data_IF_583378932493
#
_entry.id   IF_583378932493
#
_cell.length_a   1.000
_cell.length_b   1.000
_cell.length_c   1.000
_cell.angle_alpha   90.00
_cell.angle_beta   90.00
_cell.angle_gamma   90.00
#
_symmetry.space_group_name_H-M   'P 1'
#
loop_
_entity.id
_entity.type
_entity.pdbx_description
1 polymer ?
#
# COMPACT_ATOMS: atom_id res chain seq x y z
N UNK A 1 -72.84 -44.89 51.54
CA UNK A 1 -73.59 -43.65 51.39
C UNK A 1 -72.72 -42.61 51.20
N UNK A 2 -72.89 -41.40 50.82
CA UNK A 2 -73.35 -40.92 49.66
C UNK A 2 -72.51 -39.42 49.56
N UNK A 3 -73.01 -39.12 48.27
CA UNK A 3 -72.85 -37.67 47.68
C UNK A 3 -72.36 -36.64 48.13
N UNK A 4 -71.60 -36.11 47.73
CA UNK A 4 -71.97 -34.66 47.37
C UNK A 4 -71.30 -33.94 46.17
N UNK A 5 -71.19 -33.88 45.12
CA UNK A 5 -71.04 -32.86 43.98
C UNK A 5 -70.63 -31.44 44.51
N UNK A 6 -69.54 -30.96 43.69
CA UNK A 6 -69.97 -29.64 43.47
C UNK A 6 -69.17 -28.71 42.89
N UNK A 7 -69.35 -28.18 41.77
CA UNK A 7 -68.84 -27.84 40.88
C UNK A 7 -67.97 -26.44 41.42
N UNK A 8 -66.68 -25.69 40.82
CA UNK A 8 -65.93 -24.42 40.55
C UNK A 8 -65.49 -24.40 39.69
N UNK A 9 -66.79 -24.15 38.67
CA UNK A 9 -65.74 -23.24 37.26
C UNK A 9 -65.92 -21.99 37.41
N UNK A 10 -64.60 -21.33 36.46
CA UNK A 10 -64.60 -20.09 36.28
C UNK A 10 -63.75 -19.15 37.19
N UNK A 11 -62.54 -18.98 37.12
CA UNK A 11 -61.39 -17.75 36.66
C UNK A 11 -60.41 -17.92 35.82
N UNK A 12 -60.61 -18.69 34.29
CA UNK A 12 -59.39 -18.43 33.34
C UNK A 12 -60.22 -17.05 32.38
N UNK A 13 -59.64 -16.18 32.96
CA UNK A 13 -59.56 -14.76 31.76
C UNK A 13 -59.31 -13.62 32.50
N UNK A 14 -57.78 -13.34 31.50
CA UNK A 14 -57.21 -12.10 31.94
C UNK A 14 -55.96 -11.99 32.22
N UNK A 15 -54.97 -12.63 31.67
CA UNK A 15 -53.87 -12.25 32.01
C UNK A 15 -52.91 -12.73 30.58
N UNK A 16 -53.76 -12.20 29.67
CA UNK A 16 -52.55 -12.56 28.19
C UNK A 16 -52.35 -11.06 27.03
N UNK A 17 -52.39 -10.06 28.31
CA UNK A 17 -51.82 -8.85 27.22
C UNK A 17 -51.05 -8.23 28.21
N UNK A 18 -49.84 -8.69 28.63
CA UNK A 18 -48.21 -7.69 28.68
C UNK A 18 -47.00 -8.06 28.35
N UNK A 19 -47.20 -9.12 27.13
CA UNK A 19 -45.96 -9.65 26.64
C UNK A 19 -45.70 -8.82 25.47
N UNK A 20 -45.92 -7.94 24.46
CA UNK A 20 -45.66 -7.35 23.73
C UNK A 20 -45.42 -5.73 23.86
N UNK A 21 -44.51 -5.45 24.82
CA UNK A 21 -43.72 -4.10 25.13
C UNK A 21 -42.34 -4.07 25.11
N UNK A 22 -41.76 -5.25 24.67
CA UNK A 22 -40.02 -5.22 25.03
C UNK A 22 -39.14 -5.72 23.62
N UNK A 23 -39.18 -4.87 22.99
CA UNK A 23 -38.70 -5.85 21.56
C UNK A 23 -37.55 -4.15 21.76
N UNK A 24 -37.12 -4.25 22.50
CA UNK A 24 -35.56 -3.22 22.53
C UNK A 24 -34.93 -3.48 21.08
N UNK A 25 -35.31 -2.15 20.19
CA UNK A 25 -33.93 -2.01 19.54
C UNK A 25 -32.96 -2.57 19.79
N UNK A 26 -32.36 -3.95 19.23
CA UNK A 26 -31.36 -4.25 19.10
C UNK A 26 -30.60 -3.19 18.27
N UNK A 27 -29.68 -1.86 18.95
CA UNK A 27 -28.81 -0.70 18.54
C UNK A 27 -27.84 -1.78 18.66
N UNK A 28 -27.31 -1.25 17.02
CA UNK A 28 -25.93 -1.98 16.83
C UNK A 28 -24.96 -1.45 17.71
N UNK A 29 -24.55 -2.22 18.62
CA UNK A 29 -23.56 -2.46 19.43
C UNK A 29 -22.50 -2.15 18.63
N UNK A 30 -22.15 -0.33 18.75
CA UNK A 30 -21.09 -0.04 18.64
C UNK A 30 -19.90 -1.23 18.38
N UNK A 31 -19.51 -2.17 17.63
CA UNK A 31 -18.50 -2.89 17.78
C UNK A 31 -17.54 -1.93 17.80
N UNK A 32 -16.47 -1.74 18.54
CA UNK A 32 -15.08 -1.25 19.14
C UNK A 32 -14.17 -1.92 18.35
N UNK A 33 -13.10 -1.56 17.36
CA UNK A 33 -12.17 -2.19 17.01
C UNK A 33 -10.63 -1.66 17.13
N UNK A 34 -9.89 -2.18 17.76
CA UNK A 34 -8.18 -2.09 17.78
C UNK A 34 -7.56 -2.52 16.42
N UNK A 35 -6.76 -1.32 15.68
CA UNK A 35 -6.10 -1.82 14.94
C UNK A 35 -5.02 -1.43 14.80
N UNK A 36 -3.73 -2.21 14.58
CA UNK A 36 -2.18 -2.05 15.09
C UNK A 36 -1.84 -1.61 12.92
N UNK A 37 -1.13 -0.52 13.18
CA UNK A 37 -0.32 -0.23 11.63
C UNK A 37 1.10 -0.20 11.89
N UNK A 38 1.70 -0.96 10.94
CA UNK A 38 2.86 -1.32 10.31
C UNK A 38 3.35 -0.44 8.95
N UNK A 39 3.87 0.59 9.56
CA UNK A 39 4.64 1.17 8.15
C UNK A 39 6.13 1.28 7.61
N UNK A 40 6.44 0.92 7.12
CA UNK A 40 8.04 0.54 6.54
C UNK A 40 8.64 1.71 6.47
N UNK A 41 8.37 2.90 5.81
CA UNK A 41 9.26 4.01 5.62
C UNK A 41 8.31 5.36 5.22
N UNK A 42 8.57 6.14 6.27
CA UNK A 42 8.19 7.91 5.73
C UNK A 42 8.33 8.72 4.72
N UNK A 43 7.02 8.55 3.70
CA UNK A 43 7.47 9.26 2.42
C UNK A 43 5.84 9.80 2.27
N UNK A 44 5.51 10.51 1.22
CA UNK A 44 4.21 11.28 0.94
C UNK A 44 3.29 9.71 0.55
N UNK A 45 3.85 8.90 -0.35
CA UNK A 45 2.88 8.03 -0.93
C UNK A 45 2.55 6.95 -0.04
N UNK A 46 3.34 6.45 1.29
CA UNK A 46 2.88 5.51 1.94
C UNK A 46 1.89 6.02 3.22
N UNK A 47 1.91 7.50 3.58
CA UNK A 47 0.95 9.00 4.57
C UNK A 47 0.06 8.75 3.79
N UNK A 48 -0.28 9.03 2.73
CA UNK A 48 -1.44 8.92 1.88
C UNK A 48 -1.85 7.50 2.17
N UNK A 49 -1.54 6.27 1.49
CA UNK A 49 -2.16 5.25 1.85
C UNK A 49 -2.38 4.87 3.26
N UNK A 50 -1.69 5.23 3.72
CA UNK A 50 -2.78 5.03 5.63
C UNK A 50 -3.43 6.34 5.80
N UNK A 51 -4.01 7.33 5.44
CA UNK A 51 -4.96 8.28 5.32
C UNK A 51 -6.08 7.76 4.50
N UNK A 52 -6.11 6.97 3.48
CA UNK A 52 -7.20 6.54 2.79
C UNK A 52 -7.50 5.14 3.71
N UNK A 53 -6.75 4.84 4.15
CA UNK A 53 -7.05 3.38 4.93
C UNK A 53 -8.31 3.60 6.26
N UNK A 54 -7.46 4.66 6.93
CA UNK A 54 -8.06 5.55 7.86
C UNK A 54 -9.64 6.42 7.43
N UNK A 55 -9.70 6.89 6.22
CA UNK A 55 -10.73 7.14 6.20
C UNK A 55 -11.88 6.52 5.42
N UNK A 56 -11.38 5.29 5.17
CA UNK A 56 -12.30 3.89 4.61
C UNK A 56 -12.73 3.10 6.08
N UNK A 57 -12.02 3.30 7.11
CA UNK A 57 -12.52 2.87 8.43
C UNK A 57 -13.53 3.82 8.69
N UNK A 58 -13.28 5.16 8.70
CA UNK A 58 -14.37 5.59 9.72
C UNK A 58 -15.77 5.73 8.30
N UNK A 59 -15.74 6.07 7.28
CA UNK A 59 -16.82 5.73 6.20
C UNK A 59 -17.64 4.03 6.95
N UNK A 60 -16.64 3.37 7.17
CA UNK A 60 -17.33 2.14 7.31
C UNK A 60 -17.89 1.51 8.82
N UNK A 61 -17.72 3.20 9.27
CA UNK A 61 -18.56 3.17 10.94
C UNK A 61 -17.24 2.82 12.49
N UNK A 62 -15.77 2.81 11.86
CA UNK A 62 -14.81 2.31 12.87
C UNK A 62 -14.36 4.26 12.85
N UNK A 63 -14.57 4.93 13.90
CA UNK A 63 -14.20 6.22 13.83
C UNK A 63 -13.32 6.35 15.25
N UNK A 64 -11.88 6.97 14.80
CA UNK A 64 -11.31 6.97 16.36
C UNK A 64 -11.22 7.36 17.33
N UNK A 65 -10.94 7.41 18.45
CA UNK A 65 -11.08 7.88 19.63
C UNK A 65 -12.92 7.57 20.15
N UNK A 66 -13.85 6.94 19.44
CA UNK A 66 -15.37 6.29 19.49
C UNK A 66 -15.31 4.95 19.43
N UNK A 67 -15.53 4.29 18.56
CA UNK A 67 -15.08 3.06 17.84
C UNK A 67 -14.14 2.59 17.63
N UNK A 68 -12.86 2.85 17.25
CA UNK A 68 -11.60 2.53 16.92
C UNK A 68 -10.54 3.26 17.75
N UNK A 69 -9.48 2.08 18.40
CA UNK A 69 -8.23 2.52 18.73
C UNK A 69 -7.18 2.16 17.62
N UNK A 70 -6.69 3.13 17.34
CA UNK A 70 -5.27 2.74 16.37
C UNK A 70 -3.80 2.81 17.03
N UNK A 71 -3.11 1.95 16.72
CA UNK A 71 -1.64 1.79 17.14
C UNK A 71 -1.03 1.57 15.90
N UNK A 72 -0.05 3.22 15.93
CA UNK A 72 0.59 3.33 14.32
C UNK A 72 2.46 3.24 14.99
N UNK A 73 2.97 2.43 13.74
CA UNK A 73 4.42 2.24 14.13
C UNK A 73 4.95 2.20 12.80
N UNK A 74 5.86 3.23 12.66
CA UNK A 74 7.17 3.52 11.79
C UNK A 74 8.24 2.97 11.69
N UNK A 75 8.59 1.75 11.17
CA UNK A 75 9.88 1.42 11.22
C UNK A 75 11.13 1.65 10.70
N UNK A 76 10.65 3.06 9.86
CA UNK A 76 11.94 4.44 9.57
C UNK A 76 13.09 3.58 8.52
N UNK A 77 12.27 2.58 7.76
CA UNK A 77 12.79 2.00 6.43
C UNK A 77 14.23 0.71 6.97
N UNK A 78 14.11 0.97 8.58
CA UNK A 78 14.48 -0.29 9.32
C UNK A 78 14.15 -1.38 9.01
N UNK A 79 14.66 -2.56 8.49
CA UNK A 79 14.13 -3.81 8.61
C UNK A 79 14.20 -4.81 9.93
N UNK A 80 15.36 -4.51 10.85
CA UNK A 80 15.15 -4.89 12.07
C UNK A 80 14.41 -4.03 13.87
N UNK A 81 13.53 -2.86 12.71
CA UNK A 81 12.68 -1.93 13.59
C UNK A 81 11.57 -2.87 13.42
N UNK A 82 11.50 -3.28 12.15
CA UNK A 82 9.97 -4.35 11.66
C UNK A 82 9.85 -5.44 12.82
N UNK A 83 10.26 -6.18 13.22
CA UNK A 83 10.30 -7.27 13.87
C UNK A 83 10.14 -6.78 15.71
N UNK A 84 10.89 -5.97 15.58
CA UNK A 84 10.22 -5.23 17.25
C UNK A 84 9.29 -4.86 17.46
N UNK A 85 8.14 -4.09 15.94
CA UNK A 85 7.11 -3.53 15.88
C UNK A 85 6.07 -4.72 16.05
N UNK A 86 6.32 -5.72 15.42
CA UNK A 86 5.40 -6.81 14.85
C UNK A 86 5.17 -7.38 16.31
N UNK A 87 6.43 -7.80 16.90
CA UNK A 87 6.20 -8.08 18.42
C UNK A 87 5.23 -7.56 19.24
N UNK A 88 4.94 -5.90 19.04
CA UNK A 88 4.58 -5.53 19.86
C UNK A 88 3.06 -5.20 19.73
N UNK A 89 2.80 -5.47 18.42
CA UNK A 89 1.57 -5.58 17.76
C UNK A 89 1.12 -7.13 17.90
N UNK A 90 1.56 -8.43 17.67
CA UNK A 90 1.22 -9.22 17.42
C UNK A 90 -0.06 -9.90 19.05
N UNK A 91 -1.52 -10.25 18.45
CA UNK A 91 -1.96 -10.88 19.49
C UNK A 91 -2.83 -9.92 20.05
N UNK A 92 -2.68 -8.48 19.83
CA UNK A 92 -3.24 -7.26 20.59
C UNK A 92 -4.43 -6.95 19.59
N UNK A 93 -4.33 -7.18 18.22
CA UNK A 93 -5.70 -6.20 18.15
C UNK A 93 -6.64 -7.42 17.25
N UNK A 94 -7.43 -6.85 17.02
CA UNK A 94 -8.65 -7.18 16.21
C UNK A 94 -8.25 -7.45 14.59
N UNK A 95 -7.22 -6.50 13.96
CA UNK A 95 -6.88 -6.25 12.86
C UNK A 95 -5.22 -5.84 12.24
N UNK A 96 -4.34 -6.30 11.56
CA UNK A 96 -3.15 -5.40 12.05
C UNK A 96 -3.43 -5.25 10.21
N UNK A 97 -3.04 -3.65 9.91
CA UNK A 97 -2.58 -3.05 8.48
C UNK A 97 -1.05 -3.31 8.91
N UNK A 98 -0.63 -3.47 7.45
CA UNK A 98 1.09 -3.22 6.97
C UNK A 98 1.08 -2.43 5.57
N UNK A 99 1.96 -1.66 5.45
CA UNK A 99 2.07 -0.60 4.52
C UNK A 99 3.51 -0.54 3.98
N UNK A 100 3.85 -1.08 2.66
CA UNK A 100 4.64 -1.73 2.08
C UNK A 100 5.22 -3.00 1.70
N UNK A 101 5.74 -3.38 1.04
CA UNK A 101 6.26 -5.19 1.18
C UNK A 101 6.92 -5.69 2.19
N UNK A 102 7.99 -5.04 3.04
CA UNK A 102 8.54 -5.06 3.69
C UNK A 102 7.63 -5.48 5.37
N UNK A 103 7.01 -4.02 5.19
CA UNK A 103 5.97 -4.37 6.79
C UNK A 103 4.98 -5.30 6.39
N UNK A 104 4.61 -5.59 5.49
CA UNK A 104 3.67 -7.14 4.99
C UNK A 104 4.40 -8.36 4.94
N UNK A 105 5.49 -8.74 4.90
CA UNK A 105 6.43 -9.73 4.91
C UNK A 105 6.48 -10.07 6.40
N UNK A 106 7.31 -8.64 6.98
CA UNK A 106 7.71 -9.05 8.60
C UNK A 106 6.20 -9.23 9.48
N UNK A 107 4.73 -8.93 9.07
CA UNK A 107 4.08 -9.11 9.89
C UNK A 107 3.25 -10.17 9.81
N UNK A 108 3.36 -10.94 8.30
CA UNK A 108 3.66 -12.46 8.46
C UNK A 108 3.92 -13.45 8.67
N UNK A 109 5.17 -13.03 8.69
CA UNK A 109 6.01 -13.94 9.68
C UNK A 109 6.19 -13.80 10.99
N UNK A 110 5.46 -12.65 11.79
CA UNK A 110 5.56 -12.47 13.66
C UNK A 110 4.10 -12.80 13.86
N UNK A 111 3.47 -12.67 13.11
CA UNK A 111 1.73 -12.32 13.63
C UNK A 111 1.17 -13.59 12.58
N UNK A 112 0.74 -14.48 12.43
CA UNK A 112 -0.49 -15.46 11.57
C UNK A 112 -1.99 -15.61 12.31
N UNK A 113 -2.14 -15.10 13.45
CA UNK A 113 -2.77 -15.39 14.00
C UNK A 113 -4.20 -14.35 13.70
N UNK A 114 -3.89 -12.94 14.23
CA UNK A 114 -4.41 -11.51 13.52
C UNK A 114 -4.63 -11.42 12.18
N UNK A 115 -5.64 -11.36 12.16
CA UNK A 115 -6.12 -10.80 10.26
C UNK A 115 -5.45 -9.61 9.88
N UNK A 116 -4.77 -9.77 9.02
CA UNK A 116 -4.35 -8.44 8.26
C UNK A 116 -4.66 -8.22 7.03
N UNK A 117 -4.72 -7.05 6.70
CA UNK A 117 -4.41 -6.29 5.39
C UNK A 117 -3.31 -5.13 4.92
N UNK A 118 -2.45 -5.44 4.09
CA UNK A 118 -1.40 -4.78 3.06
C UNK A 118 -1.89 -3.87 1.83
N UNK A 119 -1.05 -2.75 2.23
CA UNK A 119 -0.91 -1.88 0.47
C UNK A 119 0.11 -1.16 0.21
N UNK A 120 -0.08 -0.86 -0.65
CA UNK A 120 1.40 -0.43 -1.17
C UNK A 120 2.38 -1.68 -1.69
N UNK A 121 1.92 -2.79 -1.49
CA UNK A 121 2.33 -4.32 -2.34
C UNK A 121 2.30 -4.38 -3.57
N UNK A 122 3.86 -4.58 -4.59
CA UNK A 122 3.68 -4.30 -5.23
C UNK A 122 3.45 -5.79 -6.31
N UNK A 123 3.64 -7.11 -5.33
CA UNK A 123 3.62 -8.47 -6.14
C UNK A 123 3.49 -9.33 -4.76
N UNK A 124 2.41 -9.90 -4.04
CA UNK A 124 1.87 -10.32 -2.91
C UNK A 124 1.95 -11.60 -3.34
N UNK A 125 2.01 -12.10 -4.46
CA UNK A 125 2.55 -13.46 -4.84
C UNK A 125 3.76 -13.72 -4.98
N UNK A 126 4.55 -12.81 -5.63
CA UNK A 126 6.18 -13.12 -5.49
C UNK A 126 6.87 -13.14 -3.69
N UNK A 127 6.38 -11.74 -3.22
CA UNK A 127 6.38 -11.54 -1.79
C UNK A 127 5.92 -12.67 -0.48
N UNK A 128 5.38 -13.66 -1.21
CA UNK A 128 5.15 -14.84 -0.64
C UNK A 128 4.08 -14.66 0.37
N UNK A 129 3.08 -13.50 0.53
CA UNK A 129 2.00 -13.06 1.21
C UNK A 129 0.40 -13.88 0.97
N UNK A 130 0.32 -13.95 -0.08
CA UNK A 130 -1.11 -14.96 -0.70
C UNK A 130 -0.71 -15.68 -2.14
N UNK A 131 -1.37 -17.06 -1.92
CA UNK A 131 -1.56 -17.67 -3.08
C UNK A 131 -1.63 -17.38 -3.80
N UNK A 132 -2.32 -16.20 -4.23
CA UNK A 132 -2.89 -15.44 -5.48
C UNK A 132 -3.93 -14.01 -5.33
N UNK A 133 -3.73 -13.73 -5.91
CA UNK A 133 -4.82 -12.26 -6.00
C UNK A 133 -6.04 -12.70 -6.18
N UNK A 134 -6.55 -13.67 -6.94
CA UNK A 134 -8.35 -14.32 -6.44
C UNK A 134 -8.59 -14.98 -5.17
N UNK A 135 -7.44 -15.53 -4.93
CA UNK A 135 -7.83 -16.27 -3.47
C UNK A 135 -6.75 -15.95 -2.88
N UNK A 136 -6.26 -15.36 -1.47
CA UNK A 136 -5.12 -15.04 -0.47
C UNK A 136 -4.90 -16.49 0.08
N UNK A 137 -6.16 -17.10 0.34
CA UNK A 137 -5.46 -18.47 0.90
C UNK A 137 -5.11 -18.30 2.27
N UNK A 138 -4.86 -17.43 3.00
CA UNK A 138 -4.43 -17.09 3.75
C UNK A 138 -4.84 -16.12 5.43
N UNK A 139 -4.25 -15.24 6.51
CA UNK A 139 -4.55 -14.41 7.40
C UNK A 139 -4.34 -13.25 6.64
N UNK A 140 -4.01 -13.21 5.42
CA UNK A 140 -3.62 -11.50 5.04
C UNK A 140 -4.61 -11.41 3.37
N UNK A 141 -4.95 -10.32 3.12
CA UNK A 141 -5.44 -9.69 2.06
C UNK A 141 -5.07 -8.30 1.78
N UNK A 142 -5.08 -7.41 1.01
CA UNK A 142 -4.95 -6.23 0.72
C UNK A 142 -5.39 -5.75 -0.83
N UNK A 143 -4.32 -4.59 -0.74
CA UNK A 143 -4.50 -3.73 -2.18
C UNK A 143 -2.63 -3.68 -2.65
N UNK A 144 -2.29 -3.65 -3.88
CA UNK A 144 -1.32 -3.28 -4.50
C UNK A 144 -1.07 -2.06 -5.44
N UNK A 145 -0.01 -1.75 -5.79
CA UNK A 145 0.14 -0.67 -6.17
C UNK A 145 1.21 -1.06 -7.59
N UNK A 146 0.76 -2.56 -8.26
CA UNK A 146 1.29 -2.85 -9.25
C UNK A 146 1.05 -2.26 -10.56
N UNK A 147 1.93 -1.31 -11.30
CA UNK A 147 2.13 -0.93 -12.63
C UNK A 147 2.64 -1.42 -13.63
N UNK A 148 2.24 -1.23 -15.21
CA UNK A 148 2.93 -1.99 -16.21
C UNK A 148 4.17 -1.30 -16.15
N UNK A 149 5.41 -2.04 -15.89
CA UNK A 149 6.53 -1.70 -15.96
C UNK A 149 7.03 -1.34 -17.53
N UNK A 150 6.29 -2.21 -18.11
CA UNK A 150 6.67 -2.29 -19.73
C UNK A 150 6.04 -0.98 -20.59
N UNK A 151 5.08 -0.52 -20.41
CA UNK A 151 4.36 0.54 -20.58
C UNK A 151 5.58 1.69 -19.76
N UNK A 152 6.06 1.56 -18.65
CA UNK A 152 6.65 2.90 -17.93
C UNK A 152 7.99 2.88 -18.97
N UNK A 153 8.80 2.07 -19.16
CA UNK A 153 9.86 1.94 -20.12
C UNK A 153 9.01 2.61 -21.44
N UNK A 154 8.38 1.98 -22.32
CA UNK A 154 7.88 2.58 -23.79
C UNK A 154 7.41 4.03 -23.09
N UNK A 155 6.77 4.33 -22.20
CA UNK A 155 6.81 6.28 -21.72
C UNK A 155 8.39 6.87 -21.56
N UNK A 156 9.07 6.26 -20.94
CA UNK A 156 10.87 6.90 -20.91
C UNK A 156 11.52 7.01 -21.87
N UNK A 157 11.36 5.82 -23.02
CA UNK A 157 11.99 6.27 -24.03
C UNK A 157 11.13 7.00 -25.21
N UNK A 158 9.97 7.04 -25.07
CA UNK A 158 9.35 8.50 -25.85
C UNK A 158 9.59 9.82 -25.68
N UNK A 159 9.85 9.49 -24.20
CA UNK A 159 10.30 11.39 -23.46
C UNK A 159 12.00 11.69 -23.72
N UNK A 160 12.37 10.14 -23.89
CA UNK A 160 13.92 10.60 -23.79
C UNK A 160 14.24 10.02 -25.16
N UNK A 161 14.44 9.75 -26.51
CA UNK A 161 14.75 8.99 -27.62
C UNK A 161 16.03 8.96 -27.75
N UNK A 162 16.82 10.09 -27.06
CA UNK A 162 18.43 10.51 -27.11
C UNK A 162 19.16 9.74 -26.75
N UNK A 163 18.64 8.82 -25.16
CA UNK A 163 18.78 7.91 -24.54
C UNK A 163 19.72 6.84 -24.86
N UNK A 164 20.94 6.44 -24.40
CA UNK A 164 21.50 5.20 -24.92
C UNK A 164 21.59 4.16 -23.74
N UNK A 165 21.63 4.85 -22.40
CA UNK A 165 22.17 4.18 -21.17
C UNK A 165 21.25 4.80 -20.65
N UNK A 166 20.68 4.10 -19.75
CA UNK A 166 19.67 3.96 -18.56
C UNK A 166 20.15 3.43 -17.66
N UNK A 167 20.18 4.27 -16.73
CA UNK A 167 20.44 3.79 -15.16
C UNK A 167 19.23 2.93 -14.50
N UNK A 168 19.08 2.13 -13.73
CA UNK A 168 18.11 1.44 -12.60
C UNK A 168 19.18 1.75 -11.77
N UNK A 169 18.12 2.46 -10.46
CA UNK A 169 18.59 2.49 -8.95
C UNK A 169 17.48 1.83 -8.42
N UNK A 170 17.61 1.16 -7.09
CA UNK A 170 16.99 0.52 -6.42
C UNK A 170 17.63 0.03 -5.12
N UNK A 171 16.68 -0.32 -3.74
CA UNK A 171 17.53 -0.95 -2.77
C UNK A 171 16.95 -2.60 -2.76
N UNK A 172 18.57 -3.05 -3.31
CA UNK A 172 17.98 -4.89 -3.07
C UNK A 172 17.64 -5.39 -2.15
N UNK A 173 17.64 -4.90 -0.77
CA UNK A 173 17.05 -5.85 0.33
C UNK A 173 15.68 -5.48 0.22
N UNK A 174 14.42 -4.63 -1.20
CA UNK A 174 13.25 -5.18 -0.99
C UNK A 174 13.06 -5.24 -2.36
N UNK A 175 12.25 -6.55 -2.29
CA UNK A 175 11.89 -7.78 -3.22
C UNK A 175 10.65 -7.17 -4.28
N UNK A 176 10.29 -6.20 -3.81
CA UNK A 176 8.90 -5.19 -4.40
C UNK A 176 10.03 -4.33 -6.11
N UNK A 177 11.34 -4.07 -5.28
CA UNK A 177 12.24 -3.03 -6.61
C UNK A 177 12.63 -4.15 -7.04
N UNK A 178 13.17 -5.71 -6.54
CA UNK A 178 13.93 -6.20 -7.68
C UNK A 178 13.37 -6.81 -8.42
N UNK A 179 11.65 -7.04 -8.20
CA UNK A 179 11.16 -7.61 -9.63
C UNK A 179 10.81 -6.84 -10.70
N UNK A 180 10.75 -5.79 -10.44
CA UNK A 180 10.38 -4.34 -10.92
C UNK A 180 11.86 -4.44 -11.56
N UNK A 181 12.69 -3.74 -11.31
CA UNK A 181 13.95 -3.52 -11.92
C UNK A 181 14.58 -4.71 -12.55
N UNK A 182 13.83 -6.30 -12.46
CA UNK A 182 14.33 -7.39 -13.61
C UNK A 182 13.18 -6.68 -14.64
N UNK A 183 12.09 -6.05 -14.54
CA UNK A 183 11.03 -6.18 -15.76
C UNK A 183 11.97 -5.31 -16.54
N UNK A 184 11.82 -4.01 -15.90
CA UNK A 184 12.70 -2.56 -16.58
C UNK A 184 13.85 -2.92 -17.35
N UNK A 185 14.76 -3.52 -16.54
CA UNK A 185 15.81 -4.08 -17.66
C UNK A 185 15.85 -5.06 -18.87
N UNK A 186 14.66 -6.30 -18.20
CA UNK A 186 14.03 -6.75 -19.81
C UNK A 186 13.80 -5.64 -20.90
N UNK A 187 12.78 -4.92 -20.49
CA UNK A 187 12.08 -4.14 -21.36
C UNK A 187 12.88 -3.52 -22.22
N UNK A 188 13.76 -2.18 -21.44
CA UNK A 188 15.39 -1.83 -21.88
C UNK A 188 16.36 -2.08 -22.78
N UNK A 189 16.43 -3.63 -22.26
CA UNK A 189 17.29 -4.59 -23.30
C UNK A 189 16.93 -5.10 -24.63
N UNK A 190 15.23 -5.01 -24.26
CA UNK A 190 14.34 -5.55 -25.94
C UNK A 190 14.62 -4.41 -26.40
N UNK A 191 14.72 -3.04 -26.22
CA UNK A 191 14.98 -1.82 -27.28
C UNK A 191 16.10 -1.81 -27.44
N UNK A 192 17.24 -2.32 -27.61
CA UNK A 192 18.57 -2.20 -27.49
C UNK A 192 19.33 -1.31 -26.59
N UNK A 193 18.74 -0.90 -25.45
CA UNK A 193 19.44 0.27 -24.89
C UNK A 193 20.65 -0.74 -23.73
N UNK A 194 21.29 -0.23 -23.74
CA UNK A 194 22.32 -0.45 -22.28
C UNK A 194 21.55 -0.11 -20.87
N UNK A 195 22.25 -1.10 -19.89
CA UNK A 195 21.11 -0.82 -18.90
C UNK A 195 22.37 -0.61 -17.96
N UNK A 196 22.56 0.00 -17.28
CA UNK A 196 23.68 0.30 -15.92
C UNK A 196 22.72 0.05 -14.47
N UNK A 197 22.58 -0.92 -14.22
CA UNK A 197 22.07 -1.43 -12.13
C UNK A 197 23.08 -0.66 -10.99
N UNK A 198 22.47 -0.27 -10.50
CA UNK A 198 23.36 0.19 -9.33
C UNK A 198 22.21 0.23 -8.03
N UNK A 199 22.69 -0.89 -7.02
CA UNK A 199 21.80 -0.61 -5.67
C UNK A 199 22.49 0.08 -3.93
N UNK A 200 21.28 0.26 -3.35
CA UNK A 200 21.91 0.06 -2.27
C UNK A 200 21.05 -0.67 -0.94
N UNK A 201 21.79 -0.65 0.04
CA UNK A 201 21.02 -1.88 1.02
C UNK A 201 20.32 -0.52 1.93
N UNK A 202 21.02 0.06 2.35
CA UNK A 202 20.42 2.04 2.95
C UNK A 202 20.26 3.25 2.37
N UNK A 203 19.81 3.82 3.39
CA UNK A 203 19.70 5.28 2.80
C UNK A 203 21.46 5.96 2.79
N UNK A 204 22.59 5.46 3.53
CA UNK A 204 23.31 6.01 3.82
C UNK A 204 24.23 6.09 2.47
N UNK A 205 24.08 5.07 1.44
CA UNK A 205 25.10 5.10 0.63
C UNK A 205 24.23 5.30 -0.73
N UNK A 206 23.10 6.22 -0.37
CA UNK A 206 22.20 6.85 -1.70
C UNK A 206 22.90 7.37 -2.34
N UNK A 207 23.25 8.39 -1.79
CA UNK A 207 24.18 9.90 -2.19
C UNK A 207 25.44 9.13 -3.46
N UNK A 208 26.30 8.51 -2.21
CA UNK A 208 27.56 8.10 -3.21
C UNK A 208 27.34 7.40 -4.72
N UNK A 209 26.08 6.66 -4.49
CA UNK A 209 26.08 5.94 -5.32
C UNK A 209 25.24 6.16 -6.47
N UNK A 210 24.31 7.38 -5.93
CA UNK A 210 23.69 7.87 -6.93
C UNK A 210 24.17 8.78 -8.22
N UNK A 211 25.13 9.34 -6.91
CA UNK A 211 25.90 10.32 -8.01
C UNK A 211 27.11 9.53 -8.92
N UNK A 212 27.41 8.68 -8.51
CA UNK A 212 28.23 7.72 -9.68
C UNK A 212 27.75 7.35 -10.77
N UNK A 213 26.35 6.82 -10.25
CA UNK A 213 25.45 5.97 -11.34
C UNK A 213 25.11 7.63 -12.57
N UNK A 214 24.81 8.82 -11.86
CA UNK A 214 24.33 9.73 -12.82
C UNK A 214 25.39 10.36 -13.84
N UNK A 215 26.79 10.06 -13.29
CA UNK A 215 27.66 10.22 -14.02
C UNK A 215 27.59 9.26 -15.64
N UNK A 216 27.37 7.96 -15.08
CA UNK A 216 27.52 6.86 -16.44
C UNK A 216 26.25 6.82 -17.40
N UNK A 217 25.56 7.58 -17.05
CA UNK A 217 24.00 7.85 -17.64
C UNK A 217 23.38 8.75 -18.54
N UNK A 218 22.70 8.37 -19.61
CA UNK A 218 21.63 9.27 -20.16
C UNK A 218 20.53 9.43 -19.57
N UNK A 219 20.13 8.69 -19.34
CA UNK A 219 18.74 8.49 -18.10
C UNK A 219 18.45 7.72 -17.27
N UNK A 220 17.95 8.06 -15.63
CA UNK A 220 17.76 6.93 -14.73
C UNK A 220 16.31 6.50 -14.89
N UNK A 221 15.40 5.13 -14.55
CA UNK A 221 14.43 4.76 -14.54
C UNK A 221 14.34 4.37 -12.75
N UNK A 222 13.44 4.96 -12.12
CA UNK A 222 13.12 4.17 -10.39
C UNK A 222 12.41 3.21 -10.31
N UNK A 223 12.51 1.94 -10.11
CA UNK A 223 11.19 1.20 -9.79
C UNK A 223 10.88 1.72 -8.29
N UNK A 224 9.46 1.16 -7.69
CA UNK A 224 8.98 1.20 -6.59
C UNK A 224 10.34 0.91 -5.52
N UNK A 225 10.32 1.64 -4.99
CA UNK A 225 11.36 1.91 -3.60
C UNK A 225 10.88 2.43 -2.37
N UNK A 226 11.30 2.12 -1.53
CA UNK A 226 10.87 2.98 -0.31
C UNK A 226 11.73 3.49 0.51
N UNK A 227 13.01 2.79 0.30
CA UNK A 227 14.44 3.51 0.76
C UNK A 227 14.51 4.73 -0.19
N UNK A 228 14.46 4.59 -1.29
CA UNK A 228 15.01 5.68 -2.88
C UNK A 228 13.15 6.54 -2.82
N UNK A 229 12.65 6.97 -1.84
CA UNK A 229 11.64 7.15 -1.90
C UNK A 229 11.59 8.21 -0.85
N UNK A 230 12.05 7.57 0.44
CA UNK A 230 12.51 8.27 1.57
C UNK A 230 13.72 9.52 0.94
N UNK A 231 14.08 9.30 0.44
CA UNK A 231 16.10 10.00 0.16
C UNK A 231 15.20 10.78 -1.43
N UNK A 232 13.89 10.92 -1.79
CA UNK A 232 13.89 12.20 -2.94
C UNK A 232 14.59 12.61 -3.35
N UNK A 233 14.33 13.35 -2.50
CA UNK A 233 15.08 15.35 -2.53
C UNK A 233 16.63 15.23 -3.18
N UNK A 234 17.36 14.12 -2.69
CA UNK A 234 19.05 14.03 -2.31
C UNK A 234 19.33 13.62 -3.92
N UNK A 235 18.33 12.34 -4.41
CA UNK A 235 18.35 11.93 -5.67
C UNK A 235 18.00 13.31 -6.45
N UNK A 236 16.80 13.74 -6.25
CA UNK A 236 16.76 14.91 -7.11
C UNK A 236 17.86 16.18 -7.32
N UNK A 237 18.40 16.37 -6.48
CA UNK A 237 19.60 17.15 -6.46
C UNK A 237 20.57 17.02 -7.04
N UNK A 238 20.56 15.83 -7.30
CA UNK A 238 21.92 14.83 -7.76
C UNK A 238 21.72 14.72 -9.39
N UNK A 239 20.59 14.36 -9.69
CA UNK A 239 20.33 14.26 -10.89
C UNK A 239 19.45 15.85 -11.39
N UNK A 240 19.78 16.43 -11.18
CA UNK A 240 19.58 17.84 -11.31
C UNK A 240 20.73 18.67 -11.92
N UNK A 241 21.71 18.62 -10.53
CA UNK A 241 23.08 18.66 -10.94
C UNK A 241 23.93 18.38 -12.09
N UNK A 242 23.67 16.80 -11.94
CA UNK A 242 24.01 16.51 -13.20
C UNK A 242 23.48 15.95 -14.37
N UNK A 243 22.64 16.80 -14.50
CA UNK A 243 20.93 17.17 -15.68
C UNK A 243 21.05 15.90 -16.79
N UNK A 244 20.69 15.03 -15.59
CA UNK A 244 20.22 13.29 -16.32
C UNK A 244 18.34 13.45 -15.68
N UNK A 245 17.94 13.17 -17.33
CA UNK A 245 16.44 13.19 -16.86
C UNK A 245 16.31 11.70 -16.40
N UNK A 246 15.19 11.91 -15.73
CA UNK A 246 14.93 10.42 -15.06
C UNK A 246 13.34 10.54 -14.90
N UNK A 247 12.62 9.26 -14.75
CA UNK A 247 11.69 8.86 -14.64
C UNK A 247 11.31 8.07 -13.57
N UNK A 248 10.35 7.74 -12.50
CA UNK A 248 9.94 7.44 -11.38
C UNK A 248 8.69 6.50 -11.71
N UNK A 249 8.56 5.32 -10.78
CA UNK A 249 7.55 4.84 -11.52
C UNK A 249 6.75 4.45 -10.33
N UNK A 250 5.88 5.86 -9.20
CA UNK A 250 5.39 6.19 -8.40
C UNK A 250 5.84 7.84 -8.12
N UNK A 251 4.58 8.27 -7.69
CA UNK A 251 4.47 9.67 -7.30
C UNK A 251 4.99 10.26 -5.89
N UNK A 252 5.88 9.76 -5.55
CA UNK A 252 6.68 9.83 -4.06
C UNK A 252 8.04 10.50 -4.72
N UNK A 253 8.23 9.65 -6.23
CA UNK A 253 9.57 10.57 -6.52
C UNK A 253 9.46 11.64 -7.24
N UNK A 254 7.77 12.44 -7.26
CA UNK A 254 7.81 13.64 -8.27
C UNK A 254 8.75 15.11 -8.01
N UNK A 255 9.01 15.18 -7.32
CA UNK A 255 10.00 16.22 -6.55
C UNK A 255 11.18 16.03 -7.11
N UNK A 256 11.60 14.48 -7.67
CA UNK A 256 12.93 14.29 -7.79
C UNK A 256 13.50 14.00 -9.06
N UNK A 257 12.59 13.48 -9.98
CA UNK A 257 12.67 13.21 -10.98
C UNK A 257 11.96 14.09 -12.13
N UNK A 258 12.01 13.96 -13.59
CA UNK A 258 11.83 14.55 -14.75
C UNK A 258 10.43 14.33 -14.29
N UNK A 259 9.79 13.23 -14.36
CA UNK A 259 7.93 12.43 -14.66
C UNK A 259 8.18 11.44 -13.65
N UNK A 260 6.96 11.30 -13.28
CA UNK A 260 6.10 9.65 -13.12
C UNK A 260 4.99 9.16 -13.85
N UNK A 261 5.19 7.74 -13.77
CA UNK A 261 3.63 7.19 -13.87
C UNK A 261 3.15 6.26 -12.73
N UNK A 262 2.36 6.94 -11.47
CA UNK A 262 1.92 6.19 -10.52
C UNK A 262 1.02 5.77 -10.92
N UNK A 263 0.09 5.33 -9.20
CA UNK A 263 -0.78 5.21 -8.90
C UNK A 263 -1.03 5.72 -8.14
N UNK A 264 -2.59 5.75 -7.81
CA UNK A 264 -3.15 7.02 -6.62
C UNK A 264 -3.42 5.92 -5.34
N UNK A 265 -1.93 6.33 -4.12
CA UNK A 265 -1.72 5.57 -2.52
C UNK A 265 -2.63 5.70 -1.86
N UNK A 266 -3.55 6.77 -2.09
CA UNK A 266 -4.67 7.28 -0.89
C UNK A 266 -6.17 6.50 -1.17
N UNK A 267 -6.50 6.49 -2.67
CA UNK A 267 -7.36 5.72 -3.49
C UNK A 267 -6.89 4.12 -2.75
N UNK A 268 -5.73 3.56 -3.14
CA UNK A 268 -5.15 1.87 -2.97
C UNK A 268 -5.15 1.66 -1.38
N UNK A 269 -5.32 2.84 -0.28
CA UNK A 269 -5.38 2.42 1.19
C UNK A 269 -6.50 2.70 1.38
N UNK A 270 -7.69 3.56 0.59
CA UNK A 270 -9.04 2.91 0.55
C UNK A 270 -9.44 1.97 0.49
N UNK A 271 -8.84 1.01 -0.77
CA UNK A 271 -9.46 0.02 -1.10
C UNK A 271 -8.84 -1.06 0.02
N UNK A 272 -8.13 -0.96 0.75
CA UNK A 272 -7.56 -1.25 1.65
C UNK A 272 -8.27 -1.63 3.11
N UNK A 273 -8.45 -0.31 3.55
CA UNK A 273 -9.46 -0.19 4.57
C UNK A 273 -11.13 -0.71 4.20
N UNK A 274 -11.65 -0.61 2.88
CA UNK A 274 -12.97 -1.19 2.48
C UNK A 274 -12.75 -2.88 3.29
N UNK A 275 -11.63 -3.18 2.97
CA UNK A 275 -11.41 -4.83 3.11
C UNK A 275 -11.64 -5.05 4.43
N UNK A 276 -10.32 -4.27 5.42
CA UNK A 276 -10.87 -4.13 6.74
C UNK A 276 -11.74 -3.71 7.25
N UNK A 277 -12.91 -2.89 6.58
CA UNK A 277 -13.90 -3.28 7.28
C UNK A 277 -14.99 -4.37 7.14
N UNK A 278 -14.57 -4.88 5.71
CA UNK A 278 -15.54 -6.49 5.80
C UNK A 278 -14.71 -6.91 6.84
N UNK A 279 -13.55 -7.49 7.09
CA UNK A 279 -13.03 -8.35 7.93
C UNK A 279 -13.19 -8.28 9.61
N UNK A 280 -13.18 -6.85 9.86
CA UNK A 280 -13.99 -6.33 11.10
C UNK A 280 -15.31 -6.58 11.12
N UNK A 281 -16.33 -6.94 10.46
CA UNK A 281 -17.39 -7.58 10.14
C UNK A 281 -17.57 -9.02 10.27
N UNK A 282 -16.52 -9.74 10.58
CA UNK A 282 -16.21 -11.29 10.24
C UNK A 282 -16.00 -11.63 8.88
N UNK A 283 -15.90 -11.07 7.92
CA UNK A 283 -15.37 -11.22 6.74
C UNK A 283 -13.97 -12.31 6.72
N UNK A 284 -13.92 -13.73 6.48
CA UNK A 284 -12.40 -13.96 6.49
C UNK A 284 -11.32 -13.48 5.64
N UNK A 285 -10.25 -12.87 5.48
CA UNK A 285 -9.58 -12.75 4.59
C UNK A 285 -9.06 -13.25 3.55
N UNK A 286 -8.71 -14.31 3.61
CA UNK A 286 -8.23 -15.51 2.44
C UNK A 286 -9.75 -15.51 1.55
N UNK A 287 -11.00 -15.26 1.69
CA UNK A 287 -11.65 -14.77 0.99
C UNK A 287 -12.16 -13.68 0.01
N UNK A 288 -11.35 -12.69 0.59
CA UNK A 288 -11.21 -11.14 -0.62
C UNK A 288 -10.23 -10.92 -1.20
N UNK A 289 -10.95 -10.97 -2.53
CA UNK A 289 -9.44 -10.62 -3.45
C UNK A 289 -8.73 -9.29 -3.06
N UNK A 290 -7.88 -9.92 -3.52
CA UNK A 290 -6.35 -8.59 -3.21
C UNK A 290 -7.00 -7.72 -4.35
N UNK A 291 -7.69 -6.18 -3.96
CA UNK A 291 -7.76 -4.91 -4.89
C UNK A 291 -6.45 -4.89 -5.41
N UNK A 292 -6.66 -3.99 -6.95
CA UNK A 292 -5.93 -3.90 -8.00
C UNK A 292 -5.80 -1.93 -8.23
N UNK A 293 -4.57 -1.42 -8.11
CA UNK A 293 -5.43 0.22 -8.90
C UNK A 293 -5.76 0.42 -9.83
N UNK A 294 -6.45 1.64 -9.53
CA UNK A 294 -6.72 2.11 -11.35
C UNK A 294 -5.61 1.96 -11.65
N UNK A 295 -5.75 2.73 -13.26
CA UNK A 295 -4.50 3.37 -14.37
C UNK A 295 -3.29 4.13 -13.81
N UNK A 296 -2.77 3.82 -13.77
CA UNK A 296 -1.41 4.93 -13.79
C UNK A 296 -1.46 6.17 -14.28
N UNK A 297 -1.04 7.13 -13.80
CA UNK A 297 -1.10 8.51 -14.47
C UNK A 297 0.29 9.12 -14.36
N UNK A 298 0.43 9.95 -15.68
CA UNK A 298 1.79 10.87 -15.87
C UNK A 298 1.42 12.03 -15.11
N UNK A 299 2.15 12.39 -13.93
CA UNK A 299 2.83 13.37 -13.64
C UNK A 299 4.62 14.38 -14.10
N UNK A 300 4.21 15.15 -14.38
CA UNK A 300 5.06 15.67 -14.85
C UNK A 300 5.98 17.18 -13.79
N UNK A 301 7.31 16.88 -13.20
CA UNK A 301 7.90 18.39 -12.64
C UNK A 301 8.37 18.94 -13.56
N UNK A 302 7.93 20.07 -13.09
CA UNK A 302 8.01 21.32 -14.67
C UNK A 302 9.29 22.37 -14.27
N UNK A 303 9.35 21.94 -12.43
CA UNK A 303 11.08 22.65 -12.36
C UNK A 303 12.07 21.73 -13.35
N UNK A 304 12.20 20.68 -12.80
CA UNK A 304 13.16 19.86 -13.10
C UNK A 304 12.98 19.60 -14.48
N UNK A 305 11.77 19.66 -15.40
CA UNK A 305 11.53 20.18 -17.01
C UNK A 305 12.69 20.74 -17.01
N UNK A 306 12.21 22.21 -16.63
CA UNK A 306 12.93 23.88 -17.04
C UNK A 306 14.11 23.70 -16.57
N UNK A 307 14.63 23.22 -15.62
CA UNK A 307 16.53 23.04 -15.51
C UNK A 307 16.90 21.89 -16.11
N UNK A 308 16.41 20.55 -16.86
CA UNK A 308 17.08 20.19 -18.15
C UNK A 308 16.49 21.11 -19.24
N UNK A 309 16.03 21.68 -19.57
CA UNK A 309 16.01 22.26 -20.76
C UNK A 309 14.73 21.51 -21.65
N UNK A 310 13.88 21.06 -21.35
CA UNK A 310 12.64 19.91 -21.56
C UNK A 310 11.65 20.60 -21.56
N UNK A 311 11.31 19.76 -22.45
CA UNK A 311 9.26 20.48 -22.34
C UNK A 311 8.18 19.97 -21.62
N UNK A 312 7.89 20.28 -20.86
CA UNK A 312 7.38 19.34 -19.67
C UNK A 312 5.60 19.70 -20.39
N UNK A 313 4.89 19.60 -21.52
CA UNK A 313 3.88 19.33 -22.34
C UNK A 313 3.80 18.54 -22.99
N UNK A 314 4.90 18.41 -23.66
CA UNK A 314 5.32 17.33 -24.81
C UNK A 314 5.43 15.93 -23.84
N UNK A 315 6.01 16.11 -22.63
CA UNK A 315 5.95 14.57 -22.10
C UNK A 315 4.28 14.37 -21.33
N UNK A 316 3.32 15.51 -20.66
CA UNK A 316 2.23 15.34 -20.41
C UNK A 316 1.40 14.84 -21.54
N UNK A 317 1.56 15.32 -22.80
CA UNK A 317 1.03 14.63 -23.55
C UNK A 317 1.05 13.13 -24.07
N UNK A 318 1.93 12.30 -23.43
CA UNK A 318 2.22 11.34 -23.97
C UNK A 318 1.49 10.55 -22.63
N UNK A 319 0.58 11.23 -22.03
CA UNK A 319 -0.31 10.35 -20.73
C UNK A 319 -1.73 10.31 -21.62
N UNK A 320 -1.94 10.67 -22.51
CA UNK A 320 -3.56 11.42 -23.15
C UNK A 320 -3.34 10.16 -24.59
#
# INVERSE_FOLDING_TARGET
MGFKKASLIAFIGLATLSLAACRKEAGQAHQSAKVGIIQYAEHSALDAAREGFIEALAEGGFKEGKTLTVTTRNAQGDQANLQTMVEQLAGKNDLNFAIATPAAQALLNGDQETPAVFTAVTDPVSAGLVDSLAKPGGNMTGSIDATDVAGQIDLLTKALPQAKTVGIFYNSSEVNSEVQAKAAKKALEKKDLKVLVKTVTTTNDVQQVMTSLANQVDAVYLPTDNTVASTASTIGDILKEAKVPSMGSDDAYLSAVLFTSGVDYKAIGKQAGKEAVAILKGKSPATIKVAKPEKAKIAVNDDMAKALGMDSQAIKALGK
#
